data_IF_876143207421
#
_entry.id   IF_876143207421
#
_cell.length_a   1.000
_cell.length_b   1.000
_cell.length_c   1.000
_cell.angle_alpha   90.00
_cell.angle_beta   90.00
_cell.angle_gamma   90.00
#
_symmetry.space_group_name_H-M   'P 1'
#
loop_
_entity.id
_entity.type
_entity.pdbx_description
1 polymer ?
#
# COMPACT_ATOMS: atom_id res chain seq x y z
N UNK A 1 1.23 17.37 22.18
CA UNK A 1 2.63 17.11 21.93
C UNK A 1 3.58 17.82 21.16
N UNK A 2 4.23 18.23 21.78
CA UNK A 2 5.50 19.45 21.08
C UNK A 2 5.47 19.55 19.79
N UNK A 3 5.82 20.45 18.79
CA UNK A 3 6.82 19.93 17.33
C UNK A 3 8.06 19.83 17.29
N UNK A 4 8.61 19.98 18.68
CA UNK A 4 9.70 19.10 18.83
C UNK A 4 10.24 17.94 18.20
N UNK A 5 9.28 17.06 19.13
CA UNK A 5 9.12 15.62 18.87
C UNK A 5 8.84 15.19 18.20
N UNK A 6 8.13 15.80 16.92
CA UNK A 6 7.79 15.06 15.88
C UNK A 6 9.13 15.25 14.40
N UNK A 7 9.60 16.70 15.06
CA UNK A 7 10.53 16.92 14.21
C UNK A 7 11.79 15.56 14.20
N UNK A 8 12.06 15.32 15.41
CA UNK A 8 12.47 14.18 15.96
C UNK A 8 12.64 13.13 14.85
N UNK A 9 11.11 12.79 14.97
CA UNK A 9 10.55 11.06 14.91
C UNK A 9 11.05 11.49 12.87
N UNK A 10 10.41 12.48 12.38
CA UNK A 10 10.88 12.70 11.11
C UNK A 10 12.49 12.12 10.75
N UNK A 11 13.70 13.06 11.41
CA UNK A 11 14.51 13.00 11.04
C UNK A 11 14.54 11.34 11.27
N UNK A 12 14.68 10.86 12.40
CA UNK A 12 14.77 9.34 13.32
C UNK A 12 14.31 8.49 11.44
N UNK A 13 13.08 8.48 11.30
CA UNK A 13 12.29 7.70 10.05
C UNK A 13 13.42 8.16 8.71
N UNK A 14 13.77 9.11 8.22
CA UNK A 14 14.38 9.47 7.42
C UNK A 14 15.83 9.00 7.49
N UNK A 15 16.53 9.18 8.64
CA UNK A 15 17.43 8.32 8.68
C UNK A 15 17.89 6.56 8.71
N UNK A 16 16.73 6.02 9.55
CA UNK A 16 16.50 4.84 9.32
C UNK A 16 15.99 4.58 7.75
N UNK A 17 15.18 5.18 7.23
CA UNK A 17 15.18 5.09 5.82
C UNK A 17 16.45 4.49 4.51
N UNK A 18 16.89 5.92 5.06
CA UNK A 18 18.41 5.78 4.43
C UNK A 18 18.87 4.52 4.55
N UNK A 19 19.58 4.04 5.70
CA UNK A 19 20.36 2.96 6.67
C UNK A 19 19.53 1.70 5.49
N UNK A 20 18.08 1.66 5.51
CA UNK A 20 17.17 0.43 4.83
C UNK A 20 17.70 0.66 3.51
N UNK A 21 17.12 1.62 2.83
CA UNK A 21 18.03 1.44 1.71
C UNK A 21 19.08 1.19 0.88
N UNK A 22 20.18 1.89 1.64
CA UNK A 22 21.53 1.24 1.62
C UNK A 22 21.55 -0.16 1.59
N UNK A 23 21.31 -0.81 2.82
CA UNK A 23 21.11 -2.46 3.07
C UNK A 23 20.03 -3.41 2.27
N UNK A 24 19.47 -2.98 1.11
CA UNK A 24 17.68 -3.26 0.60
C UNK A 24 19.07 -3.00 -0.83
N UNK A 25 20.39 -2.32 -1.16
CA UNK A 25 21.01 -2.23 -2.62
C UNK A 25 22.04 -3.13 -2.40
N UNK A 26 22.91 -3.40 -0.99
CA UNK A 26 23.87 -4.18 -0.73
C UNK A 26 23.52 -5.31 -0.85
N UNK A 27 22.16 -6.10 0.37
CA UNK A 27 21.64 -7.33 0.34
C UNK A 27 20.44 -8.00 -0.36
N UNK A 28 20.78 -9.25 -0.68
CA UNK A 28 20.13 -9.90 -1.65
C UNK A 28 20.57 -11.72 -1.82
N UNK A 29 20.41 -12.07 -3.05
CA UNK A 29 20.95 -13.71 -2.78
C UNK A 29 22.87 -13.57 -3.19
N UNK A 30 22.74 -12.12 -3.76
CA UNK A 30 24.53 -12.13 -4.10
C UNK A 30 24.58 -10.97 -3.02
N UNK A 31 25.19 -11.04 -1.84
CA UNK A 31 25.63 -9.76 -0.93
C UNK A 31 27.03 -8.87 -1.89
N UNK A 32 26.81 -7.49 -1.70
CA UNK A 32 27.77 -6.38 -2.32
C UNK A 32 28.22 -5.84 -1.26
N UNK A 33 29.21 -5.68 -1.83
CA UNK A 33 30.14 -4.93 -0.69
C UNK A 33 29.72 -3.33 -0.40
N UNK A 34 29.61 -2.78 0.42
CA UNK A 34 28.94 -1.09 0.49
C UNK A 34 30.08 -0.46 -0.28
N UNK A 35 31.61 -0.44 -0.05
CA UNK A 35 32.32 0.18 -1.17
C UNK A 35 31.85 0.07 -2.87
N UNK A 36 31.68 -1.00 -3.15
CA UNK A 36 31.48 -1.70 -4.54
C UNK A 36 29.88 -0.87 -5.28
N UNK A 37 29.18 -1.00 -3.84
CA UNK A 37 27.75 -0.37 -4.04
C UNK A 37 28.12 1.48 -4.83
N UNK A 38 29.04 2.06 -3.64
CA UNK A 38 29.53 3.70 -3.80
C UNK A 38 30.09 3.45 -5.36
N UNK A 39 31.28 2.96 -5.47
CA UNK A 39 32.36 2.99 -6.49
C UNK A 39 31.39 2.85 -7.66
N UNK A 40 30.07 1.68 -8.16
CA UNK A 40 29.20 1.66 -9.26
C UNK A 40 28.51 2.84 -9.39
N UNK A 41 27.41 3.68 -8.59
CA UNK A 41 27.22 5.14 -8.23
C UNK A 41 27.79 5.99 -8.73
N UNK A 42 28.98 6.13 -8.33
CA UNK A 42 30.17 7.28 -9.26
C UNK A 42 30.83 6.95 -10.17
N UNK A 43 29.95 5.62 -11.45
CA UNK A 43 30.22 5.72 -11.97
C UNK A 43 32.32 4.33 -12.28
N UNK A 44 32.17 4.43 -11.68
CA UNK A 44 33.42 3.33 -11.63
C UNK A 44 32.81 2.15 -12.22
N UNK A 45 33.59 1.33 -12.71
CA UNK A 45 33.09 -0.14 -13.01
C UNK A 45 32.13 -0.80 -13.40
N UNK A 46 31.42 0.18 -14.51
CA UNK A 46 29.99 0.04 -15.03
C UNK A 46 29.44 -1.34 -15.65
N UNK A 47 30.71 -1.96 -16.19
CA UNK A 47 30.05 -3.20 -16.65
C UNK A 47 30.57 -4.44 -15.97
N UNK A 48 30.86 -4.46 -15.00
CA UNK A 48 30.86 -5.83 -13.48
C UNK A 48 29.24 -6.32 -14.05
N UNK A 49 29.54 -7.53 -12.89
CA UNK A 49 28.54 -7.67 -13.08
C UNK A 49 28.04 -7.36 -11.25
N UNK A 50 28.68 -7.07 -10.96
CA UNK A 50 27.86 -5.85 -9.20
C UNK A 50 27.06 -5.20 -10.19
N UNK A 51 27.52 -4.33 -11.05
CA UNK A 51 26.94 -3.30 -11.31
C UNK A 51 25.93 -3.27 -11.96
N UNK A 52 25.16 -4.26 -12.98
CA UNK A 52 24.47 -4.82 -13.47
C UNK A 52 23.20 -5.52 -12.13
N UNK A 53 23.34 -5.80 -11.18
CA UNK A 53 22.48 -6.44 -9.88
C UNK A 53 22.42 -5.14 -9.03
N UNK A 54 23.18 -4.33 -8.75
CA UNK A 54 23.08 -2.86 -8.08
C UNK A 54 22.27 -2.39 -9.34
N UNK A 55 22.44 -1.88 -10.30
CA UNK A 55 21.17 -1.11 -11.33
C UNK A 55 20.04 -1.57 -11.25
N UNK A 56 19.72 -3.41 -11.01
CA UNK A 56 18.08 -3.27 -11.18
C UNK A 56 17.53 -3.59 -9.54
N UNK A 57 18.88 -3.76 -8.58
CA UNK A 57 18.16 -3.32 -7.14
C UNK A 57 17.73 -1.75 -7.15
N UNK A 58 18.35 -0.58 -7.16
CA UNK A 58 17.74 0.36 -7.49
C UNK A 58 16.26 0.79 -7.62
N UNK A 59 16.00 0.62 -8.50
CA UNK A 59 14.55 0.44 -8.78
C UNK A 59 13.37 -0.21 -7.94
N UNK A 60 13.93 -1.54 -7.66
CA UNK A 60 13.28 -2.07 -6.81
C UNK A 60 13.24 -1.55 -5.24
N UNK A 61 14.16 -0.93 -4.98
CA UNK A 61 14.18 -0.41 -3.77
C UNK A 61 13.72 1.03 -3.53
N UNK A 62 13.47 1.91 -4.76
CA UNK A 62 12.53 3.15 -4.88
C UNK A 62 11.21 2.64 -4.69
N UNK A 63 10.58 1.78 -5.22
CA UNK A 63 9.14 1.28 -5.31
C UNK A 63 9.35 0.70 -4.55
N UNK A 64 9.83 0.25 -3.40
CA UNK A 64 9.53 -0.55 -1.90
C UNK A 64 9.15 0.57 -1.22
N UNK A 65 9.70 1.78 -1.18
CA UNK A 65 9.52 2.94 -0.66
C UNK A 65 8.40 3.81 -1.07
N UNK A 66 8.39 3.83 -2.41
CA UNK A 66 6.83 4.11 -2.82
C UNK A 66 5.63 3.85 -2.47
N UNK A 67 5.68 1.89 -2.67
CA UNK A 67 4.98 1.04 -2.62
C UNK A 67 4.08 1.26 -1.03
N UNK A 68 5.46 1.13 -0.15
CA UNK A 68 5.08 0.89 1.42
C UNK A 68 4.79 2.17 1.66
N UNK A 69 5.43 3.32 1.64
CA UNK A 69 4.55 4.42 1.90
C UNK A 69 3.25 4.92 1.45
N UNK A 70 3.09 4.87 0.10
CA UNK A 70 1.46 4.58 -0.55
C UNK A 70 0.75 3.81 0.37
N UNK A 71 0.94 2.56 0.62
CA UNK A 71 0.46 1.86 1.21
C UNK A 71 -0.17 2.35 3.09
N UNK A 72 0.92 2.80 3.48
CA UNK A 72 0.47 3.36 5.07
C UNK A 72 -0.03 4.57 4.50
N UNK A 73 0.04 5.48 3.89
CA UNK A 73 -1.03 6.61 4.04
C UNK A 73 -2.54 6.22 3.68
N UNK A 74 -2.70 5.04 2.89
CA UNK A 74 -4.02 4.68 2.06
C UNK A 74 -4.82 4.04 3.34
N UNK A 75 -3.98 3.20 4.51
CA UNK A 75 -4.62 2.95 5.45
C UNK A 75 -4.83 3.39 6.66
N UNK A 76 -3.70 4.44 6.82
CA UNK A 76 -4.21 6.08 7.86
C UNK A 76 -4.89 6.33 7.20
N UNK A 77 -5.66 7.09 6.01
CA UNK A 77 -7.04 7.36 5.83
C UNK A 77 -8.04 6.90 5.42
N UNK A 78 -7.95 5.38 5.58
CA UNK A 78 -8.95 4.66 5.25
C UNK A 78 -9.52 4.04 7.42
N UNK A 79 -8.66 4.08 7.88
CA UNK A 79 -9.03 4.46 9.44
C UNK A 79 -9.53 5.68 9.88
N UNK A 80 -8.95 6.85 9.09
CA UNK A 80 -9.44 8.00 9.67
C UNK A 80 -11.03 8.06 9.02
N UNK A 81 -11.20 7.39 7.75
CA UNK A 81 -12.51 7.93 6.74
C UNK A 81 -13.48 7.06 7.63
N UNK A 82 -13.21 5.83 8.02
CA UNK A 82 -14.25 4.99 8.65
C UNK A 82 -14.30 4.41 9.97
N UNK A 83 -13.54 5.72 10.84
CA UNK A 83 -13.35 5.77 12.14
C UNK A 83 -13.11 4.36 12.95
N UNK A 84 -12.66 3.52 11.93
CA UNK A 84 -12.11 2.30 12.39
C UNK A 84 -10.60 2.15 12.56
N UNK A 85 -9.79 2.04 13.52
CA UNK A 85 -8.34 1.60 13.63
C UNK A 85 -7.41 0.54 12.60
N UNK A 86 -8.67 -1.09 12.27
CA UNK A 86 -8.59 -1.62 11.48
C UNK A 86 -8.68 -1.95 10.95
N UNK A 87 -9.41 -1.16 9.71
CA UNK A 87 -9.90 -0.56 8.42
C UNK A 87 -8.25 -0.42 7.44
N UNK A 88 -8.21 -1.37 6.06
CA UNK A 88 -7.89 -1.05 5.14
C UNK A 88 -8.17 -0.95 4.00
N UNK A 89 -7.67 -0.43 3.18
CA UNK A 89 -7.79 -0.21 1.59
C UNK A 89 -8.57 -1.32 0.86
N UNK A 90 -8.48 -2.18 1.13
CA UNK A 90 -9.13 -3.27 0.59
C UNK A 90 -10.79 -3.50 0.95
N UNK A 91 -11.34 -2.98 2.01
CA UNK A 91 -12.64 -2.36 2.31
C UNK A 91 -13.32 -1.92 1.14
N UNK A 92 -12.58 -1.08 0.59
CA UNK A 92 -13.46 -0.89 -1.04
C UNK A 92 -13.29 -1.66 -2.09
N UNK A 93 -12.99 -3.21 -1.93
CA UNK A 93 -12.70 -3.63 -2.84
C UNK A 93 -11.40 -3.50 -3.84
N UNK A 94 -10.78 -2.97 -3.46
CA UNK A 94 -9.53 -2.42 -4.35
C UNK A 94 -8.42 -3.50 -4.94
N UNK A 95 -8.49 -4.44 -3.91
CA UNK A 95 -7.47 -5.51 -4.60
C UNK A 95 -8.32 -6.45 -5.25
N UNK A 96 -9.25 -6.80 -5.00
CA UNK A 96 -10.52 -7.85 -5.45
C UNK A 96 -10.61 -7.43 -7.03
N UNK A 97 -11.24 -6.03 -6.73
CA UNK A 97 -11.51 -5.47 -8.39
C UNK A 97 -9.74 -5.25 -9.30
N UNK A 98 -8.84 -4.93 -8.98
CA UNK A 98 -7.21 -4.97 -9.67
C UNK A 98 -7.37 -6.60 -9.93
N UNK A 99 -7.81 -7.81 -9.14
CA UNK A 99 -7.50 -8.92 -9.39
C UNK A 99 -8.27 -9.57 -10.63
N UNK A 100 -9.64 -9.08 -10.69
CA UNK A 100 -10.54 -9.58 -11.34
C UNK A 100 -10.29 -9.24 -12.60
N UNK A 101 -9.81 -8.06 -13.09
CA UNK A 101 -9.69 -7.25 -13.85
C UNK A 101 -8.54 -7.64 -14.96
N UNK A 102 -7.52 -8.47 -13.93
CA UNK A 102 -5.99 -8.70 -14.63
C UNK A 102 -6.16 -10.35 -14.80
N UNK A 103 -6.83 -11.43 -14.03
CA UNK A 103 -7.70 -12.61 -14.39
C UNK A 103 -7.88 -12.69 -15.59
N UNK A 104 -9.14 -11.96 -15.53
CA UNK A 104 -9.79 -11.51 -17.11
C UNK A 104 -9.36 -11.21 -18.38
N UNK A 105 -7.81 -10.12 -17.61
CA UNK A 105 -7.38 -9.81 -19.06
C UNK A 105 -6.12 -11.13 -19.45
N UNK A 106 -5.44 -11.98 -18.78
CA UNK A 106 -5.08 -12.97 -18.96
C UNK A 106 -6.20 -14.35 -19.75
N UNK A 107 -7.07 -14.24 -19.19
CA UNK A 107 -7.91 -15.23 -19.79
C UNK A 107 -8.79 -15.23 -20.90
N UNK A 108 -9.34 -13.79 -20.96
CA UNK A 108 -9.80 -13.85 -22.15
C UNK A 108 -9.24 -12.80 -23.29
N UNK A 109 -8.22 -11.84 -23.21
CA UNK A 109 -7.35 -11.11 -24.21
C UNK A 109 -5.77 -11.67 -23.95
N UNK A 110 -5.50 -13.07 -23.54
CA UNK A 110 -4.10 -13.41 -23.45
C UNK A 110 -3.19 -12.31 -23.28
N UNK A 111 -3.41 -11.54 -22.31
CA UNK A 111 -2.63 -10.53 -21.67
C UNK A 111 -1.32 -11.03 -21.02
N UNK A 112 0.07 -10.85 -21.18
CA UNK A 112 1.53 -11.20 -21.20
C UNK A 112 2.52 -10.08 -20.30
N UNK A 113 2.09 -9.44 -20.94
CA UNK A 113 2.78 -7.93 -20.21
C UNK A 113 2.53 -7.34 -19.37
N UNK A 114 3.39 -6.85 -18.41
CA UNK A 114 3.28 -6.29 -17.10
C UNK A 114 2.66 -4.37 -17.20
N UNK A 115 2.83 -3.87 -18.36
CA UNK A 115 2.44 -2.46 -18.60
C UNK A 115 0.71 -2.94 -18.97
N UNK A 116 0.33 -4.36 -19.50
CA UNK A 116 -1.05 -3.79 -19.66
C UNK A 116 -1.67 -4.59 -18.46
N UNK A 117 -1.04 -5.15 -17.31
CA UNK A 117 -1.14 -5.61 -16.23
C UNK A 117 -1.72 -4.34 -15.45
N UNK A 118 -0.83 -3.48 -14.95
CA UNK A 118 -0.95 -2.58 -14.55
C UNK A 118 -2.44 -1.89 -14.75
N UNK A 119 -2.77 -1.15 -16.06
CA UNK A 119 -4.16 -0.58 -16.68
C UNK A 119 -5.24 -1.19 -15.96
N UNK A 120 -5.08 -2.56 -15.95
CA UNK A 120 -6.32 -3.35 -16.23
C UNK A 120 -6.57 -3.25 -14.84
N UNK A 121 -5.25 -3.50 -13.59
CA UNK A 121 -5.84 -3.69 -12.06
C UNK A 121 -5.85 -1.82 -11.48
N UNK A 122 -5.42 -1.33 -12.41
CA UNK A 122 -6.03 0.47 -12.18
C UNK A 122 -7.60 0.42 -12.28
N UNK A 123 -7.75 0.01 -13.81
CA UNK A 123 -8.88 0.31 -13.83
C UNK A 123 -10.27 -0.32 -12.65
N UNK A 124 -9.55 -1.56 -12.74
CA UNK A 124 -10.54 -2.69 -11.59
C UNK A 124 -10.37 -2.12 -10.62
N UNK A 125 -9.45 -1.66 -9.66
CA UNK A 125 -9.60 -0.91 -8.60
C UNK A 125 -10.20 0.42 -8.56
N UNK A 126 -10.34 0.80 -9.56
CA UNK A 126 -11.44 1.83 -9.09
C UNK A 126 -12.90 1.55 -9.43
N UNK A 127 -13.15 1.34 -10.81
CA UNK A 127 -14.16 0.69 -10.95
C UNK A 127 -15.00 -0.32 -9.81
N UNK A 128 -13.98 -1.25 -9.10
CA UNK A 128 -14.60 -1.12 -7.61
C UNK A 128 -14.72 -0.51 -6.99
N UNK A 129 -13.95 0.68 -6.34
CA UNK A 129 -14.04 1.39 -5.32
C UNK A 129 -15.55 2.33 -5.68
N UNK A 130 -15.29 2.56 -6.76
CA UNK A 130 -16.18 3.38 -7.28
C UNK A 130 -17.40 2.97 -6.94
N UNK A 131 -17.75 1.20 -7.31
CA UNK A 131 -19.26 0.45 -7.29
C UNK A 131 -19.21 0.25 -5.85
N UNK A 132 -18.44 0.08 -4.97
CA UNK A 132 -18.69 -0.17 -3.70
C UNK A 132 -19.04 0.89 -3.08
N UNK A 133 -18.75 2.01 -3.07
CA UNK A 133 -18.84 3.64 -2.78
C UNK A 133 -20.38 3.56 -3.06
N UNK A 134 -20.30 3.50 -4.35
CA UNK A 134 -21.98 4.10 -4.96
C UNK A 134 -23.06 3.04 -4.01
N UNK A 135 -22.53 1.50 -3.95
CA UNK A 135 -24.16 0.58 -3.12
C UNK A 135 -23.87 1.45 -1.67
N UNK A 136 -22.50 1.72 -1.11
CA UNK A 136 -22.31 2.49 0.51
C UNK A 136 -23.24 3.99 0.36
N UNK A 137 -23.66 4.55 -0.42
CA UNK A 137 -23.53 5.77 -0.68
C UNK A 137 -25.42 5.88 -0.75
N UNK A 138 -26.34 4.72 -0.89
CA UNK A 138 -27.44 4.44 -0.96
C UNK A 138 -28.53 4.50 0.09
N UNK A 139 -29.44 5.47 -0.29
CA UNK A 139 -30.45 5.36 1.42
C UNK A 139 -30.12 7.22 1.80
N UNK A 140 -30.57 7.37 3.06
CA UNK A 140 -30.94 8.58 3.58
C UNK A 140 -29.63 8.85 3.91
N UNK A 141 -28.89 8.50 4.72
CA UNK A 141 -27.62 8.66 5.76
C UNK A 141 -26.18 8.80 4.80
N UNK A 142 -26.37 8.73 3.62
CA UNK A 142 -25.23 8.82 2.55
C UNK A 142 -23.75 7.44 2.82
N UNK A 143 -22.76 7.41 2.81
CA UNK A 143 -21.95 6.66 2.54
C UNK A 143 -21.52 6.48 4.57
N UNK A 144 -21.73 5.70 5.31
CA UNK A 144 -21.37 5.42 6.50
C UNK A 144 -20.27 4.81 6.62
N UNK A 145 -19.57 4.33 7.43
CA UNK A 145 -18.40 3.21 7.89
C UNK A 145 -18.77 2.35 7.77
N UNK A 146 -20.01 2.14 8.23
CA UNK A 146 -20.72 0.40 8.18
C UNK A 146 -21.17 0.21 7.24
N UNK A 147 -21.50 0.89 6.21
CA UNK A 147 -22.30 0.82 4.84
C UNK A 147 -20.90 0.28 3.92
N UNK A 148 -19.83 1.21 3.85
CA UNK A 148 -18.69 1.08 3.39
C UNK A 148 -18.12 -0.21 3.63
N UNK A 149 -17.87 -0.55 4.66
CA UNK A 149 -17.23 -2.18 5.55
C UNK A 149 -18.40 -3.10 4.95
N UNK A 150 -19.70 -3.24 4.89
CA UNK A 150 -20.75 -3.99 4.60
C UNK A 150 -20.61 -4.42 3.25
N UNK A 151 -20.80 -3.51 2.35
CA UNK A 151 -20.88 -3.18 0.94
C UNK A 151 -19.46 -3.69 0.27
N UNK A 152 -18.10 -3.60 0.93
CA UNK A 152 -17.20 -3.79 0.34
C UNK A 152 -16.70 -5.03 0.27
N UNK A 153 -16.89 -6.00 1.47
CA UNK A 153 -16.67 -6.93 1.67
C UNK A 153 -17.73 -7.67 1.14
N UNK A 154 -19.46 -7.38 0.35
CA UNK A 154 -20.06 -8.12 0.48
C UNK A 154 -19.58 -8.36 -1.69
N UNK A 155 -19.46 -7.44 -2.16
CA UNK A 155 -18.59 -7.19 -3.65
C UNK A 155 -17.35 -8.05 -3.36
N UNK A 156 -16.32 -7.64 -2.24
CA UNK A 156 -14.81 -8.69 -2.81
C UNK A 156 -15.22 -10.09 -2.82
N UNK A 157 -16.45 -10.71 -1.62
CA UNK A 157 -16.35 -11.85 -1.80
C UNK A 157 -17.28 -12.64 -3.35
N UNK A 158 -17.95 -11.15 -4.28
CA UNK A 158 -18.60 -11.93 -5.60
C UNK A 158 -17.64 -11.80 -6.37
N UNK A 159 -16.59 -10.77 -6.44
CA UNK A 159 -15.24 -10.81 -7.35
C UNK A 159 -14.71 -11.80 -7.04
N UNK A 160 -13.82 -11.81 -5.82
CA UNK A 160 -13.18 -13.10 -5.65
C UNK A 160 -13.60 -14.79 -6.16
N UNK A 161 -15.27 -14.41 -5.75
CA UNK A 161 -15.88 -15.97 -6.92
C UNK A 161 -15.53 -16.37 -8.21
N UNK A 162 -15.79 -14.73 -8.80
CA UNK A 162 -15.77 -14.80 -10.28
C UNK A 162 -14.42 -15.30 -10.53
N UNK A 163 -13.00 -14.43 -9.57
CA UNK A 163 -11.69 -14.34 -9.84
C UNK A 163 -11.13 -16.18 -9.76
N UNK A 164 -11.78 -16.92 -8.89
CA UNK A 164 -11.47 -17.99 -8.84
C UNK A 164 -12.49 -18.95 -10.28
N UNK A 165 -13.66 -18.32 -10.35
CA UNK A 165 -14.12 -19.12 -11.92
C UNK A 165 -13.57 -19.24 -12.83
N UNK A 166 -13.41 -17.96 -12.63
CA UNK A 166 -12.13 -17.87 -14.12
C UNK A 166 -10.92 -18.30 -14.12
N UNK A 167 -10.24 -18.81 -12.97
CA UNK A 167 -8.56 -19.36 -12.92
C UNK A 167 -8.78 -20.67 -12.91
N UNK A 168 -9.50 -21.18 -12.14
CA UNK A 168 -9.70 -22.93 -11.61
C UNK A 168 -9.76 -23.44 -13.04
N UNK A 169 -10.79 -23.56 -14.54
CA UNK A 169 -10.59 -24.74 -15.32
C UNK A 169 -9.05 -23.68 -16.13
N UNK A 170 -8.36 -23.31 -15.86
CA UNK A 170 -7.50 -22.98 -16.77
C UNK A 170 -5.91 -22.67 -16.09
N UNK A 171 -5.07 -23.62 -16.13
CA UNK A 171 -3.92 -23.39 -15.54
C UNK A 171 -2.72 -22.82 -15.98
N UNK A 172 -3.10 -21.59 -17.37
CA UNK A 172 -2.06 -20.83 -17.58
C UNK A 172 -2.46 -19.83 -16.73
N UNK A 173 -3.73 -19.69 -16.50
CA UNK A 173 -4.03 -18.80 -15.93
C UNK A 173 -3.87 -18.42 -14.80
N UNK A 174 -3.77 -20.04 -14.26
CA UNK A 174 -4.21 -20.05 -12.56
C UNK A 174 -2.44 -19.59 -12.34
N UNK A 175 -1.04 -20.38 -12.64
CA UNK A 175 0.10 -19.98 -12.69
C UNK A 175 0.61 -18.44 -12.96
N UNK A 176 -0.15 -17.87 -14.06
CA UNK A 176 0.63 -16.16 -14.35
C UNK A 176 0.06 -15.47 -13.12
N UNK A 177 -1.34 -15.54 -12.52
CA UNK A 177 -2.08 -15.02 -11.69
C UNK A 177 -1.19 -15.26 -10.58
N UNK A 178 -1.04 -16.26 -10.14
CA UNK A 178 -0.43 -16.94 -8.87
C UNK A 178 0.47 -16.04 -8.27
N UNK A 179 1.60 -15.76 -8.99
CA UNK A 179 2.83 -14.93 -8.95
C UNK A 179 2.67 -13.77 -8.49
N UNK A 180 1.35 -13.10 -9.19
CA UNK A 180 0.67 -11.66 -9.39
C UNK A 180 -0.05 -11.14 -7.81
N UNK A 181 -0.59 -12.75 -7.25
CA UNK A 181 -1.62 -12.50 -6.11
C UNK A 181 -0.64 -12.20 -5.02
N UNK A 182 0.51 -12.60 -4.86
CA UNK A 182 1.18 -13.21 -3.90
C UNK A 182 2.16 -11.51 -3.19
N UNK A 183 1.96 -10.75 -4.29
CA UNK A 183 2.47 -9.60 -3.95
C UNK A 183 4.16 -9.14 -3.95
N UNK A 184 4.48 -8.75 -4.68
CA UNK A 184 5.93 -8.64 -5.21
C UNK A 184 6.18 -6.93 -5.77
N UNK A 185 7.47 -7.40 -4.95
CA UNK A 185 8.51 -5.90 -5.86
C UNK A 185 9.51 -5.86 -6.51
N UNK A 186 9.67 -7.19 -7.07
CA UNK A 186 10.83 -7.62 -7.58
C UNK A 186 11.06 -7.38 -8.78
N UNK A 187 10.11 -7.19 -10.00
CA UNK A 187 9.64 -7.20 -11.01
C UNK A 187 9.10 -5.51 -11.44
N UNK A 188 9.97 -4.80 -10.53
CA UNK A 188 10.14 -2.94 -10.55
C UNK A 188 10.75 -2.43 -11.60
N UNK A 189 10.61 -1.76 -12.57
CA UNK A 189 11.23 -1.05 -13.51
C UNK A 189 11.48 0.26 -13.55
N UNK A 190 12.07 0.92 -13.91
CA UNK A 190 11.65 2.59 -13.70
C UNK A 190 10.63 3.19 -14.85
N UNK A 191 10.26 2.17 -16.29
CA UNK A 191 9.34 2.12 -16.76
C UNK A 191 8.08 2.31 -15.74
N UNK A 192 7.83 1.20 -15.17
CA UNK A 192 6.66 0.57 -14.99
C UNK A 192 6.21 1.44 -13.10
N UNK A 193 7.53 1.82 -12.47
CA UNK A 193 7.71 2.81 -11.82
C UNK A 193 6.89 4.43 -12.48
N UNK A 194 7.23 4.88 -13.25
CA UNK A 194 7.02 6.48 -14.34
C UNK A 194 5.75 5.80 -14.18
N UNK A 195 4.98 4.71 -14.93
CA UNK A 195 3.77 4.61 -15.12
C UNK A 195 2.65 4.84 -14.34
N UNK A 196 2.98 4.37 -13.47
CA UNK A 196 2.23 4.31 -11.96
C UNK A 196 2.17 6.03 -10.64
N UNK A 197 3.16 6.68 -11.16
CA UNK A 197 3.96 7.71 -10.23
C UNK A 197 2.93 8.66 -10.74
N UNK A 198 1.99 9.60 -11.12
CA UNK A 198 1.31 10.33 -11.44
C UNK A 198 -0.08 9.85 -10.27
N UNK A 199 -0.33 8.44 -10.36
CA UNK A 199 -1.69 8.09 -9.60
C UNK A 199 -0.68 8.34 -7.55
N UNK A 200 0.41 7.56 -7.88
CA UNK A 200 0.95 7.66 -6.76
C UNK A 200 1.25 9.36 -5.61
N UNK A 201 1.39 9.90 -6.66
CA UNK A 201 2.03 11.73 -6.40
C UNK A 201 0.84 12.56 -6.78
N UNK A 202 -0.72 12.04 -7.21
CA UNK A 202 -2.00 12.65 -7.12
C UNK A 202 -2.92 12.47 -5.41
N UNK A 203 -2.44 10.85 -5.01
CA UNK A 203 -2.87 10.33 -3.96
C UNK A 203 -1.97 11.36 -3.02
N UNK A 204 -0.83 11.50 -2.90
CA UNK A 204 -0.25 11.52 -2.12
C UNK A 204 -0.36 13.19 -1.73
N UNK A 205 -0.74 14.49 -2.39
CA UNK A 205 -0.92 15.34 -2.56
C UNK A 205 -2.24 15.60 -1.92
N UNK A 206 -3.46 15.25 -2.59
CA UNK A 206 -4.61 14.98 -2.18
C UNK A 206 -5.01 14.73 -0.50
N UNK A 207 -3.72 13.45 -0.12
CA UNK A 207 -4.06 13.21 0.99
C UNK A 207 -3.79 14.30 2.51
N UNK A 208 -2.18 14.75 1.92
CA UNK A 208 -1.61 16.10 2.87
C UNK A 208 -2.75 17.28 2.66
N UNK A 209 -3.38 17.53 1.66
CA UNK A 209 -4.36 18.62 1.37
C UNK A 209 -5.72 18.33 2.39
N UNK A 210 -6.30 16.67 2.25
CA UNK A 210 -7.62 17.03 3.46
C UNK A 210 -7.18 16.84 5.07
N UNK A 211 -5.88 16.39 5.14
CA UNK A 211 -5.31 15.77 6.58
C UNK A 211 -6.43 17.13 7.92
N UNK A 212 -6.34 18.28 7.45
CA UNK A 212 -7.36 19.49 8.67
C UNK A 212 -8.47 18.78 8.69
N UNK A 213 -9.14 18.65 7.57
CA UNK A 213 -10.71 18.45 7.22
C UNK A 213 -10.96 16.41 7.92
N UNK A 214 -9.84 15.62 7.88
CA UNK A 214 -9.79 14.50 8.31
C UNK A 214 -9.80 14.38 10.20
N UNK A 215 -9.30 15.56 10.38
CA UNK A 215 -8.91 15.59 11.95
C UNK A 215 -10.33 16.33 12.55
N UNK A 216 -11.16 17.05 11.82
CA UNK A 216 -12.36 16.98 12.47
C UNK A 216 -13.24 16.00 12.43
N UNK A 217 -12.96 15.38 11.43
CA UNK A 217 -14.17 13.88 11.13
C UNK A 217 -13.71 13.24 12.41
N UNK A 218 -12.35 12.96 12.92
CA UNK A 218 -12.40 12.68 14.27
C UNK A 218 -13.31 12.87 14.98
N UNK A 219 -13.78 13.86 15.45
CA UNK A 219 -14.62 14.45 16.52
C UNK A 219 -15.78 13.86 16.26
N UNK A 220 -16.52 13.50 15.32
CA UNK A 220 -17.84 12.62 14.90
C UNK A 220 -18.43 13.80 13.89
N UNK A 221 -19.40 13.43 12.88
CA UNK A 221 -19.96 13.96 11.92
C UNK A 221 -20.73 15.58 12.27
N UNK A 222 -20.90 15.60 13.51
CA UNK A 222 -22.29 16.90 13.69
C UNK A 222 -21.07 17.89 14.24
N UNK A 223 -20.07 17.53 14.95
CA UNK A 223 -19.39 18.34 15.37
C UNK A 223 -17.71 18.59 13.97
N UNK A 224 -17.75 17.75 12.85
CA UNK A 224 -17.08 18.17 11.76
C UNK A 224 -17.89 19.29 11.20
N UNK A 225 -19.22 19.19 10.70
CA UNK A 225 -20.43 19.99 10.24
C UNK A 225 -19.94 20.85 11.19
N UNK A 226 -20.36 21.30 12.18
CA UNK A 226 -20.38 22.61 13.38
C UNK A 226 -18.83 23.30 12.52
N UNK A 227 -17.89 22.42 12.89
CA UNK A 227 -17.23 23.16 12.55
C UNK A 227 -16.17 23.23 10.98
N UNK A 228 -17.50 23.60 9.91
CA UNK A 228 -17.50 24.30 8.49
C UNK A 228 -16.79 22.56 7.66
N UNK A 229 -17.10 21.62 7.97
CA UNK A 229 -15.96 20.85 7.45
C UNK A 229 -17.66 19.61 6.83
N UNK A 230 -17.19 19.59 4.83
CA UNK A 230 -18.45 18.80 4.60
C UNK A 230 -17.93 17.49 4.42
N UNK A 231 -18.70 16.57 5.46
CA UNK A 231 -18.55 14.93 6.17
C UNK A 231 -18.61 14.41 4.61
N UNK A 232 -19.27 14.23 3.93
CA UNK A 232 -19.52 13.55 2.58
C UNK A 232 -18.62 14.00 1.59
N UNK A 233 -17.99 14.93 1.45
CA UNK A 233 -16.81 15.77 0.59
C UNK A 233 -15.40 14.93 0.83
N UNK A 234 -15.17 15.62 2.45
CA UNK A 234 -14.19 14.67 2.83
C UNK A 234 -14.13 13.64 2.92
N UNK A 235 -14.99 12.83 2.87
CA UNK A 235 -15.18 11.06 2.72
C UNK A 235 -14.85 10.55 1.39
N UNK A 236 -15.38 11.37 0.70
CA UNK A 236 -15.50 11.09 -1.12
C UNK A 236 -13.79 11.22 -1.29
N UNK A 237 -13.05 12.36 -1.16
CA UNK A 237 -11.95 12.62 -1.48
C UNK A 237 -10.75 11.82 -1.04
N UNK A 238 -11.02 11.60 0.30
CA UNK A 238 -9.80 10.92 1.12
C UNK A 238 -9.97 9.42 0.63
N UNK A 239 -11.77 8.60 0.50
CA UNK A 239 -11.51 7.32 -0.41
C UNK A 239 -10.77 7.45 -2.22
N UNK A 240 -11.11 8.32 -2.63
CA UNK A 240 -10.54 8.68 -3.76
C UNK A 240 -8.85 8.07 -3.61
N UNK A 241 -8.21 9.30 -2.81
CA UNK A 241 -6.87 9.07 -2.45
C UNK A 241 -5.91 8.09 -2.03
N UNK A 242 -6.63 7.73 -1.36
CA UNK A 242 -6.87 6.23 -0.64
C UNK A 242 -6.62 5.21 -1.98
N UNK A 243 -7.62 5.11 -2.76
CA UNK A 243 -7.52 4.06 -3.85
C UNK A 243 -6.49 4.54 -4.89
N UNK A 244 -6.03 5.60 -4.98
CA UNK A 244 -5.38 6.29 -5.88
C UNK A 244 -3.95 5.72 -5.12
N UNK A 245 -3.39 5.43 -4.21
CA UNK A 245 -2.63 5.04 -3.68
C UNK A 245 -2.61 3.45 -3.23
N UNK A 246 -3.02 2.71 -3.12
CA UNK A 246 -3.11 1.55 -2.93
C UNK A 246 -3.48 0.75 -4.08
N UNK A 247 -4.65 1.53 -5.22
CA UNK A 247 -4.23 0.84 -6.78
C UNK A 247 -3.66 0.84 -7.56
N UNK A 248 -2.54 1.97 -7.51
CA UNK A 248 -1.23 2.21 -8.07
C UNK A 248 -0.54 1.17 -7.74
N UNK A 249 -0.26 0.91 -6.07
CA UNK A 249 0.93 0.21 -5.49
C UNK A 249 0.43 -1.53 -6.03
N UNK A 250 -0.95 -1.98 -5.68
CA UNK A 250 -1.31 -3.01 -6.09
C UNK A 250 -1.08 -3.53 -7.97
N UNK A 251 -1.60 -2.05 -8.61
CA UNK A 251 -0.98 -2.45 -10.11
C UNK A 251 -0.08 -2.93 -10.19
N UNK A 252 1.03 -2.31 -9.54
CA UNK A 252 2.35 -2.90 -9.87
C UNK A 252 3.25 -4.37 -9.32
N UNK A 253 2.78 -3.69 -7.86
CA UNK A 253 3.36 -5.16 -6.76
C UNK A 253 2.36 -6.22 -6.69
N UNK A 254 0.74 -6.09 -7.52
CA UNK A 254 0.10 -6.84 -6.96
C UNK A 254 -0.37 -6.38 -5.70
N UNK A 255 -1.54 -7.46 -4.51
CA UNK A 255 -1.71 -6.56 -3.36
C UNK A 255 -0.67 -7.75 -2.05
N UNK A 256 -0.82 -6.21 -1.54
CA UNK A 256 0.36 -6.40 -0.34
C UNK A 256 -0.95 -5.75 1.35
N UNK A 257 -0.93 -6.63 1.87
CA UNK A 257 -1.29 -6.71 2.70
C UNK A 257 -0.77 -6.17 4.59
N UNK A 258 -1.46 -5.74 5.33
CA UNK A 258 -0.89 -5.54 6.24
C UNK A 258 0.08 -3.87 6.88
N UNK A 259 0.59 -3.32 5.31
CA UNK A 259 1.85 -2.32 5.74
C UNK A 259 0.56 -1.28 6.26
N UNK A 260 -0.53 -1.30 5.39
CA UNK A 260 -1.49 0.00 5.66
C UNK A 260 -2.57 -0.50 7.09
N UNK A 261 -2.19 -1.34 7.55
CA UNK A 261 -2.73 -1.47 9.08
C UNK A 261 -2.18 -1.40 10.05
N UNK A 262 -0.92 -1.65 9.99
CA UNK A 262 0.20 -2.22 11.31
C UNK A 262 0.63 -0.81 11.76
N UNK A 263 1.34 -0.12 10.84
CA UNK A 263 1.93 1.21 10.80
C UNK A 263 1.26 2.49 11.28
N UNK A 264 -0.15 3.06 10.42
CA UNK A 264 -0.83 3.87 11.27
C UNK A 264 -1.34 3.38 12.36
N UNK A 265 -1.53 2.49 12.64
CA UNK A 265 -1.99 2.10 14.53
C UNK A 265 -0.65 2.60 15.45
N UNK A 266 0.04 1.48 14.85
CA UNK A 266 1.32 1.90 15.72
C UNK A 266 1.37 3.78 16.30
N UNK A 267 2.02 4.23 14.63
CA UNK A 267 1.99 5.58 14.84
C UNK A 267 1.01 6.62 15.49
N UNK A 268 -0.36 6.12 15.44
CA UNK A 268 -1.33 6.74 16.15
C UNK A 268 -1.29 6.10 17.84
N UNK A 269 -0.57 5.35 18.52
CA UNK A 269 -0.25 5.01 19.58
C UNK A 269 0.63 5.97 20.03
N UNK A 270 1.65 6.01 19.53
CA UNK A 270 2.98 7.32 19.39
C UNK A 270 2.85 8.37 19.78
N UNK A 271 2.00 8.90 18.45
CA UNK A 271 1.79 10.52 18.07
C UNK A 271 -0.03 10.61 18.57
N UNK A 272 -0.87 10.24 18.43
CA UNK A 272 -2.37 10.35 18.73
C UNK A 272 -2.50 10.38 17.15
N UNK A 273 -3.80 10.87 16.96
CA UNK A 273 -5.00 10.82 15.90
C UNK A 273 -4.51 12.17 14.73
N UNK A 274 -3.67 13.12 15.28
CA UNK A 274 -3.63 14.31 14.09
C UNK A 274 -2.62 13.72 13.19
N UNK A 275 -3.55 14.07 11.77
CA UNK A 275 -3.86 13.34 10.38
C UNK A 275 -2.45 14.34 9.73
N UNK A 276 -2.08 15.41 10.03
CA UNK A 276 -1.22 16.16 8.93
C UNK A 276 0.09 15.44 9.88
N UNK A 277 0.60 15.29 10.94
CA UNK A 277 1.74 14.29 11.20
C UNK A 277 1.33 12.67 11.38
N UNK A 278 0.86 11.90 11.60
CA UNK A 278 0.31 10.78 11.23
C UNK A 278 0.61 10.74 9.58
N UNK A 279 -0.02 11.10 8.81
CA UNK A 279 0.14 10.52 7.13
C UNK A 279 1.48 10.70 6.90
N UNK A 280 2.52 11.75 7.11
CA UNK A 280 3.62 11.68 6.47
C UNK A 280 4.63 10.32 7.71
N UNK A 281 4.31 10.28 9.04
CA UNK A 281 5.13 9.22 9.56
C UNK A 281 4.58 7.84 9.46
N UNK A 282 3.58 7.90 9.03
CA UNK A 282 2.84 6.12 8.43
C UNK A 282 3.59 6.45 6.98
N UNK A 283 3.66 7.14 6.16
CA UNK A 283 4.53 6.95 4.79
C UNK A 283 6.05 6.27 5.12
N UNK A 284 6.69 7.25 6.05
CA UNK A 284 8.16 6.16 6.27
C UNK A 284 8.08 5.78 6.60
N UNK A 285 7.53 4.96 7.99
CA UNK A 285 7.79 3.75 8.59
C UNK A 285 6.95 2.66 8.02
N UNK A 286 6.30 2.38 7.08
CA UNK A 286 5.49 1.65 5.95
C UNK A 286 6.71 1.19 5.25
N UNK A 287 7.24 2.48 4.85
CA UNK A 287 8.44 2.11 3.28
C UNK A 287 9.80 2.04 3.91
N UNK A 288 10.12 2.34 5.46
CA UNK A 288 11.05 1.27 6.49
C UNK A 288 10.20 -0.07 6.12
N UNK A 289 9.14 -0.68 6.97
CA UNK A 289 8.48 -2.28 7.17
C UNK A 289 8.97 -2.73 5.56
N UNK A 290 8.12 -2.31 4.27
CA UNK A 290 8.55 -2.82 3.14
C UNK A 290 10.27 -2.55 2.49
N UNK A 291 10.68 -2.04 3.12
CA UNK A 291 11.69 -2.77 2.43
C UNK A 291 12.68 -3.67 3.26
N UNK A 292 12.33 -3.61 5.08
CA UNK A 292 12.97 -4.39 5.91
C UNK A 292 12.59 -6.13 5.26
N UNK A 293 11.35 -6.19 4.91
CA UNK A 293 10.28 -7.36 4.61
C UNK A 293 10.92 -7.55 3.01
N UNK A 294 11.49 -7.10 2.18
CA UNK A 294 11.99 -6.96 1.22
C UNK A 294 13.12 -7.79 1.66
N UNK A 295 14.08 -7.15 2.12
CA UNK A 295 15.67 -7.90 2.53
C UNK A 295 15.26 -9.01 3.11
N UNK A 296 14.38 -9.31 4.06
CA UNK A 296 14.16 -10.36 4.88
C UNK A 296 14.01 -11.42 3.72
N UNK A 297 13.01 -11.55 2.84
CA UNK A 297 12.27 -12.03 1.97
C UNK A 297 13.30 -12.67 1.04
N UNK A 298 14.35 -11.90 0.31
CA UNK A 298 15.77 -12.00 -0.32
C UNK A 298 16.66 -13.11 0.44
N UNK A 299 16.83 -12.54 1.47
CA UNK A 299 17.65 -13.62 2.56
C UNK A 299 16.98 -15.27 2.80
N UNK A 300 15.92 -15.23 3.54
CA UNK A 300 15.94 -16.65 3.97
C UNK A 300 15.70 -17.41 3.27
N UNK A 301 15.31 -17.58 1.93
CA UNK A 301 14.89 -18.75 0.88
C UNK A 301 16.05 -18.82 -0.19
N UNK A 302 16.95 -18.69 0.09
CA UNK A 302 18.21 -18.39 -0.54
C UNK A 302 18.43 -20.02 -1.46
N UNK A 303 18.60 -20.25 -3.00
CA UNK A 303 18.82 -19.25 -3.96
C UNK A 303 17.71 -18.72 -4.32
N UNK A 304 16.50 -19.44 -4.07
CA UNK A 304 15.19 -18.35 -4.43
C UNK A 304 15.17 -17.14 -3.41
N UNK A 305 13.62 -16.51 -4.03
CA UNK A 305 13.31 -15.10 -3.35
C UNK A 305 11.90 -15.48 -2.70
N UNK A 306 11.53 -15.21 -1.20
CA UNK A 306 10.21 -15.04 -0.62
C UNK A 306 9.39 -13.51 -1.06
N UNK A 307 8.46 -13.61 -1.97
CA UNK A 307 7.91 -12.55 -1.98
C UNK A 307 7.81 -11.57 -0.55
N UNK A 308 7.98 -10.47 -0.62
CA UNK A 308 7.73 -9.29 0.01
C UNK A 308 5.76 -9.10 0.84
N UNK A 309 4.42 -9.88 0.19
CA UNK A 309 3.51 -9.67 0.45
C UNK A 309 3.32 -11.26 1.92
N UNK A 310 4.28 -11.86 1.27
CA UNK A 310 4.42 -13.15 2.39
C UNK A 310 4.39 -12.67 3.91
N UNK A 311 6.11 -12.05 3.59
CA UNK A 311 6.67 -11.42 4.44
C UNK A 311 6.35 -10.62 5.58
N UNK A 312 5.87 -9.50 4.72
CA UNK A 312 4.85 -8.64 5.32
C UNK A 312 3.33 -9.28 6.24
N UNK A 313 2.91 -10.29 5.64
CA UNK A 313 1.86 -10.89 6.25
C UNK A 313 2.25 -12.02 7.78
N UNK A 314 3.44 -12.63 6.98
CA UNK A 314 3.89 -12.90 8.77
C UNK A 314 4.66 -12.13 9.68
N UNK A 315 4.75 -11.21 9.35
CA UNK A 315 5.64 -10.34 10.29
C UNK A 315 3.93 -9.14 10.72
N UNK A 316 2.91 -9.07 10.15
CA UNK A 316 2.26 -8.11 10.55
C UNK A 316 0.82 -8.78 11.19
N UNK A 317 0.91 -10.23 11.00
CA UNK A 317 -0.72 -11.18 12.04
C UNK A 317 0.16 -10.74 12.86
N UNK A 318 1.28 -11.78 13.73
CA UNK A 318 0.89 -11.49 15.07
C UNK A 318 0.95 -9.89 15.58
N UNK A 319 1.79 -8.81 15.12
CA UNK A 319 1.43 -7.78 15.80
C UNK A 319 0.25 -7.16 15.51
N UNK A 320 -0.41 -7.38 14.95
CA UNK A 320 -2.30 -6.92 14.70
C UNK A 320 -2.61 -8.45 16.37
N UNK A 321 -2.70 -8.98 16.04
CA UNK A 321 -3.39 -10.18 17.25
C UNK A 321 -3.16 -9.70 18.72
N UNK A 322 -1.46 -9.23 18.67
CA UNK A 322 -1.43 -7.95 19.85
C UNK A 322 -2.11 -6.83 20.12
N UNK A 323 -1.70 -6.77 19.49
CA UNK A 323 -2.47 -4.74 19.05
C UNK A 323 -4.11 -4.98 19.86
N UNK A 324 -5.13 -5.82 19.07
CA UNK A 324 -6.38 -6.41 19.38
C UNK A 324 -6.39 -6.99 21.12
N UNK A 325 -5.26 -8.03 21.45
CA UNK A 325 -5.47 -8.46 22.54
C UNK A 325 -5.33 -7.40 23.42
N UNK A 326 -4.22 -6.83 23.74
CA UNK A 326 -4.10 -5.57 24.26
C UNK A 326 -5.36 -4.54 25.03
N UNK A 327 -6.49 -4.49 23.96
CA UNK A 327 -7.49 -3.78 24.28
C UNK A 327 -6.70 -2.20 23.90
N UNK A 328 -5.33 -2.22 22.92
CA UNK A 328 -5.47 -0.87 22.40
C UNK A 328 -5.91 -0.37 21.50
N UNK A 329 -7.06 -1.22 21.05
CA UNK A 329 -8.00 -0.51 19.76
C UNK A 329 -9.02 -0.41 20.27
N UNK A 330 -8.63 0.92 20.30
CA UNK A 330 -9.55 2.18 21.31
C UNK A 330 -10.60 2.49 20.25
N UNK A 331 -11.82 2.65 20.15
CA UNK A 331 -12.62 3.19 18.82
C UNK A 331 -11.90 4.43 18.36
N UNK A 332 -12.08 5.27 17.19
CA UNK A 332 -11.99 6.92 17.19
C UNK A 332 -12.95 7.58 17.02
#
# INVERSE_FOLDING_TARGET
>A
MGNKKFVYSIILCLTLLSIMAIFSISLGAKSIAFSKVVDVLLGNDPDSLEATIILQRIPRTIFGILAGGALGMSGALMQSITRNPIADPSILGVNTGASLFVVAGIAFFNITVAYQYIWLAIIGAGVTAVFVYGVASMGKDGATPLKLALSGSAVSIVLGSLVSTIMLPNNRVMEAFRFWQVGSIGSATWENIMLISPFLIAGFIISMFISGYLNNLALGDEAATALGTNVVMTRTIGALSSVLLCGATTALAGPIGFVGLIIPHIIRLIFGSEMSKMLPLSFLGSAILMLISDIIGRIISLPGETEVGIVTAVLGAPVFILAIREGKVKSL
#
